data_IF_446181874209
#
_entry.id   IF_446181874209
#
_cell.length_a   1.000
_cell.length_b   1.000
_cell.length_c   1.000
_cell.angle_alpha   90.00
_cell.angle_beta   90.00
_cell.angle_gamma   90.00
#
_symmetry.space_group_name_H-M   'P 1'
#
loop_
_entity.id
_entity.type
_entity.pdbx_description
1 polymer ?
#
# COMPACT_ATOMS: atom_id res chain seq x y z
N UNK A 1 0.97 19.38 -21.17
CA UNK A 1 1.39 17.94 -20.54
C UNK A 1 0.19 17.25 -20.55
N UNK A 2 1.09 15.93 -20.70
CA UNK A 2 0.30 14.93 -21.57
C UNK A 2 -0.62 13.82 -20.54
N UNK A 3 -2.03 13.76 -20.35
CA UNK A 3 -2.85 12.68 -19.65
C UNK A 3 -1.93 11.58 -19.56
N UNK A 4 -1.14 11.19 -20.21
CA UNK A 4 -0.06 10.02 -20.24
C UNK A 4 0.49 9.88 -18.90
N UNK A 5 1.33 10.84 -19.29
CA UNK A 5 2.29 11.55 -18.04
C UNK A 5 1.35 11.45 -17.06
N UNK A 6 0.81 12.05 -16.18
CA UNK A 6 -0.38 12.33 -14.90
C UNK A 6 -0.43 10.62 -14.86
N UNK A 7 -1.20 9.95 -15.76
CA UNK A 7 -1.70 8.79 -15.53
C UNK A 7 -0.37 7.80 -14.76
N UNK A 8 0.78 7.80 -15.61
CA UNK A 8 1.78 7.20 -15.11
C UNK A 8 2.71 7.45 -13.76
N UNK A 9 2.75 8.66 -13.65
CA UNK A 9 2.78 9.25 -12.40
C UNK A 9 2.06 8.82 -11.04
N UNK A 10 0.39 8.94 -11.60
CA UNK A 10 -0.29 8.22 -10.73
C UNK A 10 -0.23 6.67 -10.47
N UNK A 11 0.08 5.97 -11.50
CA UNK A 11 0.39 4.34 -10.85
C UNK A 11 1.39 4.46 -10.31
N UNK A 12 2.63 4.98 -10.53
CA UNK A 12 3.82 5.18 -9.86
C UNK A 12 3.74 5.71 -8.28
N UNK A 13 3.25 6.57 -7.81
CA UNK A 13 2.43 7.12 -6.71
C UNK A 13 1.97 5.73 -6.07
N UNK A 14 0.50 5.64 -6.41
CA UNK A 14 -0.28 4.92 -5.71
C UNK A 14 0.76 2.93 -5.33
N UNK A 15 1.94 2.52 -6.08
CA UNK A 15 2.23 1.59 -6.32
C UNK A 15 2.97 2.07 -5.47
N UNK A 16 4.26 3.06 -5.13
CA UNK A 16 4.90 3.04 -3.95
C UNK A 16 4.19 3.58 -2.45
N UNK A 17 3.18 3.77 -2.33
CA UNK A 17 2.33 4.01 -1.26
C UNK A 17 2.09 2.94 -0.64
N UNK A 18 1.53 1.73 -1.63
CA UNK A 18 1.23 0.63 -1.15
C UNK A 18 2.56 -0.34 -0.82
N UNK A 19 3.63 -0.08 -1.45
CA UNK A 19 5.06 -0.62 -0.80
C UNK A 19 5.15 -0.01 0.70
N UNK A 20 4.80 1.45 1.04
CA UNK A 20 5.10 2.00 2.07
C UNK A 20 4.06 1.02 3.15
N UNK A 21 3.16 1.25 3.06
CA UNK A 21 2.22 0.46 4.00
C UNK A 21 2.08 -0.83 4.12
N UNK A 22 2.99 -1.52 3.27
CA UNK A 22 3.62 -3.28 3.49
C UNK A 22 4.63 -3.47 4.19
N UNK A 23 5.77 -2.22 4.02
CA UNK A 23 6.79 -1.97 5.02
C UNK A 23 6.02 -2.06 5.95
N UNK A 24 5.60 -0.99 6.56
CA UNK A 24 4.77 -0.38 7.74
C UNK A 24 4.43 -1.17 8.31
N UNK A 25 3.84 -2.23 7.90
CA UNK A 25 2.88 -3.18 8.62
C UNK A 25 4.18 -4.18 8.82
N UNK A 26 4.89 -4.28 7.96
CA UNK A 26 6.05 -5.75 8.05
C UNK A 26 6.70 -4.98 9.54
N UNK A 27 6.79 -3.85 9.55
CA UNK A 27 8.02 -2.81 10.17
C UNK A 27 7.52 -3.07 12.11
N UNK A 28 6.05 -2.79 11.71
CA UNK A 28 5.70 -2.75 12.80
C UNK A 28 4.94 -4.35 13.81
N UNK A 29 4.98 -5.16 12.73
CA UNK A 29 4.42 -6.68 13.37
C UNK A 29 5.58 -7.19 13.71
N UNK A 30 7.13 -6.92 13.43
CA UNK A 30 8.87 -7.36 13.70
C UNK A 30 8.63 -6.62 14.89
N UNK A 31 8.47 -5.69 14.93
CA UNK A 31 9.14 -4.60 15.79
C UNK A 31 7.99 -4.84 17.52
N UNK A 32 6.87 -5.36 17.58
CA UNK A 32 5.94 -5.83 18.73
C UNK A 32 5.86 -7.16 18.70
N UNK A 33 6.37 -8.13 17.81
CA UNK A 33 6.63 -9.75 18.11
C UNK A 33 7.76 -10.00 19.09
N UNK A 34 9.06 -8.79 18.49
CA UNK A 34 10.53 -9.10 18.99
C UNK A 34 10.30 -8.07 20.88
N UNK A 35 9.24 -7.57 21.43
CA UNK A 35 9.12 -6.63 22.04
C UNK A 35 8.00 -7.77 23.39
N UNK A 36 7.17 -8.58 22.52
CA UNK A 36 6.69 -9.65 23.19
C UNK A 36 5.05 -8.56 23.33
N UNK A 37 4.86 -8.01 22.72
CA UNK A 37 3.91 -6.80 23.10
C UNK A 37 2.76 -6.58 21.68
N UNK A 38 2.21 -8.22 21.08
CA UNK A 38 1.52 -7.73 20.24
C UNK A 38 0.21 -7.95 20.72
N UNK A 39 -0.46 -6.94 20.81
CA UNK A 39 -1.76 -6.99 21.24
C UNK A 39 -3.00 -6.96 19.92
N UNK A 40 -4.27 -6.69 20.64
CA UNK A 40 -5.21 -6.91 19.32
C UNK A 40 -5.40 -5.45 18.33
N UNK A 41 -4.98 -4.43 18.99
CA UNK A 41 -5.09 -3.33 18.53
C UNK A 41 -4.11 -2.96 17.48
N UNK A 42 -3.22 -3.52 17.50
CA UNK A 42 -1.42 -3.60 17.02
C UNK A 42 -1.63 -4.43 15.36
N UNK A 43 -2.37 -5.60 15.81
CA UNK A 43 -2.98 -6.48 15.01
C UNK A 43 -4.15 -6.07 14.24
N UNK A 44 -4.87 -5.43 14.60
CA UNK A 44 -6.54 -4.88 13.62
C UNK A 44 -5.39 -3.34 12.59
N UNK A 45 -3.81 -2.70 13.11
CA UNK A 45 -3.70 -1.64 12.74
C UNK A 45 -2.69 -2.11 11.49
N UNK A 46 -2.21 -3.33 11.73
CA UNK A 46 -1.24 -3.96 10.74
C UNK A 46 -2.48 -4.43 10.05
N UNK A 47 -3.05 -5.41 9.56
CA UNK A 47 -4.17 -5.36 9.02
C UNK A 47 -4.67 -4.75 8.41
N UNK A 48 -5.08 -3.65 8.62
CA UNK A 48 -5.48 -2.09 7.90
C UNK A 48 -4.48 -1.37 7.13
N UNK A 49 -3.21 -1.70 7.41
CA UNK A 49 -2.19 -1.17 6.82
C UNK A 49 -2.13 -2.09 5.22
N UNK A 50 -2.63 -3.66 5.58
CA UNK A 50 -1.86 -4.84 4.46
C UNK A 50 -3.28 -4.38 3.62
N UNK A 51 -4.57 -4.16 4.10
CA UNK A 51 -6.04 -4.14 3.49
C UNK A 51 -6.04 -2.82 2.37
N UNK A 52 -5.08 -1.68 3.17
CA UNK A 52 -4.81 0.00 2.37
C UNK A 52 -4.07 -0.55 1.21
N UNK A 53 -2.55 -1.03 1.45
CA UNK A 53 -1.60 -1.70 0.52
C UNK A 53 -2.48 -2.26 -0.45
N UNK A 54 -3.09 -3.16 -0.68
CA UNK A 54 -4.16 -3.88 -1.51
C UNK A 54 -4.96 -3.10 -2.36
N UNK A 55 -5.78 -2.44 -1.91
CA UNK A 55 -6.60 -1.37 -2.60
C UNK A 55 -6.07 -0.54 -3.24
N UNK A 56 -4.42 0.17 -2.70
CA UNK A 56 -3.65 1.18 -3.88
C UNK A 56 -2.96 0.31 -4.87
N UNK A 57 -2.75 -1.10 -4.57
CA UNK A 57 -2.18 -1.82 -5.70
C UNK A 57 -3.44 -2.28 -6.93
N UNK A 58 -4.67 -2.30 -6.48
CA UNK A 58 -5.73 -2.44 -7.30
C UNK A 58 -5.84 -0.58 -8.15
N UNK A 59 -6.34 -0.37 -7.59
CA UNK A 59 -5.93 1.04 -8.05
C UNK A 59 -5.25 1.79 -8.81
N UNK A 60 -3.96 1.25 -8.60
CA UNK A 60 -2.84 1.47 -9.38
C UNK A 60 -2.81 0.73 -11.03
N UNK A 61 -3.31 -1.04 -10.97
CA UNK A 61 -3.91 -1.31 -11.67
C UNK A 61 -4.98 -1.28 -12.96
N UNK A 62 -5.84 -0.37 -12.05
CA UNK A 62 -6.67 -0.12 -12.92
C UNK A 62 -6.79 1.47 -13.44
N UNK A 63 -5.73 2.24 -13.35
CA UNK A 63 -5.54 3.43 -13.65
C UNK A 63 -4.28 3.11 -14.41
N UNK A 64 -3.72 1.78 -14.92
CA UNK A 64 -2.60 1.64 -15.81
C UNK A 64 -3.90 0.99 -17.33
N UNK A 65 -4.72 0.24 -16.64
CA UNK A 65 -5.57 -0.40 -17.94
C UNK A 65 -6.48 0.57 -18.73
N UNK A 66 -7.22 1.10 -18.21
CA UNK A 66 -7.58 2.53 -18.69
C UNK A 66 -6.79 3.80 -19.28
N UNK A 67 -5.73 3.57 -19.39
CA UNK A 67 -4.87 3.74 -20.22
C UNK A 67 -4.36 2.98 -21.77
N UNK A 68 -4.57 1.62 -22.10
CA UNK A 68 -4.29 1.05 -23.00
C UNK A 68 -5.91 0.75 -23.77
N UNK A 69 -6.93 1.02 -23.45
CA UNK A 69 -8.19 1.40 -24.21
C UNK A 69 -8.12 2.48 -24.64
#
# INVERSE_FOLDING_TARGET
MSTEIARARMVSELSRLAEEFEFSAAGLGKLREAEGLMDAETSDLIGRLLRTSSQLRILAGEAEKDGKD
#
